data_IF_520171404855
#
_entry.id   IF_520171404855
#
_cell.length_a   1.000
_cell.length_b   1.000
_cell.length_c   1.000
_cell.angle_alpha   90.00
_cell.angle_beta   90.00
_cell.angle_gamma   90.00
#
_symmetry.space_group_name_H-M   'P 1'
#
loop_
_entity.id
_entity.type
_entity.pdbx_description
1 polymer ?
#
# COMPACT_ATOMS: atom_id res chain seq x y z
N UNK A 1 10.58 12.07 -37.83
CA UNK A 1 9.65 12.42 -36.71
C UNK A 1 10.17 11.35 -35.71
N UNK A 2 11.72 11.31 -35.05
CA UNK A 2 11.89 9.87 -34.36
C UNK A 2 10.64 9.69 -33.80
N UNK A 3 10.06 8.33 -33.73
CA UNK A 3 9.61 8.10 -32.07
C UNK A 3 10.61 7.43 -31.53
N UNK A 4 10.91 8.56 -29.93
CA UNK A 4 11.36 7.56 -28.72
C UNK A 4 10.70 6.97 -28.26
N UNK A 5 11.00 5.90 -28.15
CA UNK A 5 10.08 4.44 -27.06
C UNK A 5 10.60 4.68 -25.61
N UNK A 6 10.13 5.52 -24.73
CA UNK A 6 10.48 5.43 -23.68
C UNK A 6 9.73 4.67 -22.62
N UNK A 7 10.80 3.06 -22.38
CA UNK A 7 10.60 2.00 -21.87
C UNK A 7 10.68 2.51 -20.76
N UNK A 8 9.22 2.47 -19.76
CA UNK A 8 9.41 3.02 -18.85
C UNK A 8 9.56 1.45 -17.74
N UNK A 9 10.06 1.67 -16.97
CA UNK A 9 10.32 0.58 -15.96
C UNK A 9 9.22 0.87 -14.61
N UNK A 10 8.09 0.89 -15.06
CA UNK A 10 7.02 0.88 -14.08
C UNK A 10 7.77 -0.66 -12.74
N UNK A 11 7.93 -0.05 -11.32
CA UNK A 11 8.40 -0.80 -10.42
C UNK A 11 6.65 -1.40 -9.87
N UNK A 12 6.50 -2.14 -9.39
CA UNK A 12 4.73 -2.77 -8.85
C UNK A 12 4.85 -3.26 -7.85
N UNK A 13 4.71 -2.81 -6.46
CA UNK A 13 4.51 -3.36 -5.45
C UNK A 13 3.20 -4.06 -5.17
N UNK A 14 3.35 -5.21 -5.01
CA UNK A 14 1.45 -6.02 -4.14
C UNK A 14 1.73 -6.27 -3.28
N UNK A 15 0.81 -6.15 -2.63
CA UNK A 15 0.80 -6.50 -1.17
C UNK A 15 -0.82 -7.72 -1.07
N UNK A 16 0.07 -8.54 -0.54
CA UNK A 16 -1.28 -9.45 -0.32
C UNK A 16 -1.35 -10.14 1.07
N UNK A 17 -2.61 -9.69 1.71
CA UNK A 17 -3.06 -10.02 3.36
C UNK A 17 -3.50 -10.98 3.28
N UNK A 18 -2.81 -12.12 4.12
CA UNK A 18 -3.46 -13.21 4.57
C UNK A 18 -3.57 -13.56 5.80
N UNK A 19 -5.52 -13.32 6.04
CA UNK A 19 -5.81 -13.34 7.14
C UNK A 19 -6.03 -14.85 7.87
N UNK A 20 -5.17 -15.26 8.31
CA UNK A 20 -5.39 -16.72 9.03
C UNK A 20 -6.11 -16.93 10.59
N UNK A 21 -7.58 -17.12 9.32
CA UNK A 21 -8.81 -17.43 10.24
C UNK A 21 -8.20 -19.28 11.02
N UNK A 22 -8.03 -19.20 12.32
CA UNK A 22 -7.86 -20.49 12.80
C UNK A 22 -9.60 -21.14 13.20
N UNK A 23 -10.29 -21.83 12.68
CA UNK A 23 -11.08 -21.87 12.64
C UNK A 23 -11.02 -23.71 13.31
N UNK A 24 -11.49 -23.52 14.99
CA UNK A 24 -11.66 -24.98 15.78
C UNK A 24 -12.80 -25.33 15.52
N UNK A 25 -13.23 -26.55 15.39
CA UNK A 25 -14.58 -26.73 15.25
C UNK A 25 -14.19 -28.12 16.66
N UNK A 26 -15.24 -27.43 17.44
CA UNK A 26 -15.82 -28.73 18.55
C UNK A 26 -16.76 -29.48 18.35
N UNK A 27 -16.98 -30.57 18.93
CA UNK A 27 -17.51 -31.58 18.97
C UNK A 27 -18.97 -31.09 19.43
N UNK A 28 -20.04 -31.27 19.33
CA UNK A 28 -21.27 -31.43 20.25
C UNK A 28 -21.36 -32.73 21.10
N UNK A 29 -21.36 -33.10 22.27
CA UNK A 29 -22.38 -33.54 22.91
C UNK A 29 -22.42 -33.38 24.49
N UNK A 30 -23.05 -32.66 25.44
CA UNK A 30 -24.01 -33.18 26.75
C UNK A 30 -24.75 -32.08 27.59
N UNK A 31 -25.67 -32.08 27.80
CA UNK A 31 -26.64 -31.10 28.23
C UNK A 31 -26.56 -31.34 29.70
N UNK A 32 -26.30 -30.17 30.35
CA UNK A 32 -26.68 -29.72 31.85
C UNK A 32 -27.43 -28.22 31.99
N UNK A 33 -28.53 -28.23 32.33
CA UNK A 33 -28.80 -26.78 32.32
C UNK A 33 -28.74 -26.56 33.30
N UNK A 34 -28.81 -24.71 33.68
CA UNK A 34 -28.32 -24.43 35.34
C UNK A 34 -28.54 -23.20 34.65
N UNK A 35 -29.63 -22.58 35.32
CA UNK A 35 -29.93 -21.18 34.94
C UNK A 35 -28.94 -19.95 35.39
N UNK A 36 -28.12 -19.27 34.33
CA UNK A 36 -26.81 -18.13 34.57
C UNK A 36 -27.98 -17.00 34.60
N UNK A 37 -27.69 -15.42 35.56
CA UNK A 37 -28.26 -14.54 35.04
C UNK A 37 -28.15 -13.34 34.25
N UNK A 38 -28.96 -12.72 33.54
CA UNK A 38 -28.92 -12.08 32.30
C UNK A 38 -27.25 -11.04 32.17
N UNK A 39 -26.36 -12.04 31.40
CA UNK A 39 -25.40 -10.74 31.37
C UNK A 39 -26.22 -9.99 30.24
N UNK A 40 -26.03 -8.65 30.11
CA UNK A 40 -26.26 -7.29 29.49
C UNK A 40 -25.18 -7.46 28.59
N UNK A 41 -25.66 -7.40 27.61
CA UNK A 41 -24.93 -7.46 26.08
C UNK A 41 -23.94 -6.40 26.16
N UNK A 42 -22.68 -6.50 25.75
CA UNK A 42 -21.84 -5.61 25.88
C UNK A 42 -22.74 -4.00 24.37
N UNK A 43 -22.95 -3.17 25.47
CA UNK A 43 -23.27 -1.81 24.30
C UNK A 43 -22.48 -1.98 23.16
N UNK A 44 -22.08 -1.92 21.99
CA UNK A 44 -21.29 -1.73 21.06
C UNK A 44 -20.99 -0.16 21.01
N UNK A 45 -20.57 -0.20 21.96
CA UNK A 45 -19.62 2.15 21.87
C UNK A 45 -19.60 2.53 20.33
N UNK A 46 -20.65 3.22 19.70
CA UNK A 46 -20.19 3.90 18.52
C UNK A 46 -18.90 4.18 18.21
N UNK A 47 -18.20 3.51 17.31
CA UNK A 47 -17.30 3.50 17.18
C UNK A 47 -17.11 5.47 16.49
N UNK A 48 -16.54 6.27 16.67
CA UNK A 48 -16.44 7.15 16.26
C UNK A 48 -15.68 6.94 14.71
N UNK A 49 -16.14 7.78 13.77
CA UNK A 49 -15.62 7.77 12.43
C UNK A 49 -14.08 7.85 12.19
N UNK A 50 -13.33 7.37 11.76
CA UNK A 50 -11.74 7.23 11.77
C UNK A 50 -11.62 9.04 11.39
N UNK A 51 -10.58 9.28 12.60
CA UNK A 51 -10.14 10.75 11.76
C UNK A 51 -8.97 10.75 11.28
N UNK A 52 -8.51 12.28 10.20
CA UNK A 52 -7.78 12.21 8.95
C UNK A 52 -6.45 12.25 10.50
N UNK A 53 -5.00 11.83 10.26
CA UNK A 53 -4.06 11.79 10.43
C UNK A 53 -3.43 13.41 10.10
N UNK A 54 -2.85 13.96 11.43
CA UNK A 54 -1.98 15.26 11.12
C UNK A 54 -1.54 14.82 9.46
N UNK A 55 -0.60 13.81 9.32
CA UNK A 55 0.03 13.91 7.94
C UNK A 55 -0.72 14.34 7.17
N UNK A 56 -1.88 13.17 7.07
CA UNK A 56 -3.39 13.25 5.92
C UNK A 56 -3.38 14.82 5.72
N UNK A 57 -4.13 15.23 6.85
CA UNK A 57 -4.10 17.07 6.62
C UNK A 57 -3.70 17.62 5.94
N UNK A 58 -2.30 17.44 5.95
CA UNK A 58 -0.66 18.57 5.70
C UNK A 58 -0.89 18.29 4.16
N UNK A 59 -1.35 16.99 3.79
CA UNK A 59 -1.04 16.13 2.26
C UNK A 59 -2.28 16.99 1.49
N UNK A 60 -3.50 16.26 1.85
CA UNK A 60 -4.46 16.97 1.34
C UNK A 60 -4.51 18.45 1.22
N UNK A 61 -4.56 19.12 1.92
CA UNK A 61 -4.07 20.70 1.78
C UNK A 61 -3.00 21.26 0.79
N UNK A 62 -2.21 20.29 0.26
CA UNK A 62 -1.64 20.27 -0.72
C UNK A 62 -2.29 19.60 -2.13
N UNK A 63 -2.64 18.19 -2.09
CA UNK A 63 -2.53 17.86 -3.13
C UNK A 63 -3.70 16.84 -2.92
N UNK A 64 -5.47 17.07 -3.12
CA UNK A 64 -6.64 16.27 -2.61
C UNK A 64 -6.47 14.92 -2.97
N UNK A 65 -5.64 14.54 -4.16
CA UNK A 65 -5.94 13.34 -4.91
C UNK A 65 -4.90 12.43 -3.43
N UNK A 66 -4.52 13.16 -2.69
CA UNK A 66 -3.27 12.06 -1.42
C UNK A 66 -4.92 10.66 -0.96
N UNK A 67 -3.99 9.52 -0.88
CA UNK A 67 -4.39 8.65 -0.29
C UNK A 67 -3.43 8.21 0.41
N UNK A 68 -2.43 8.31 0.93
CA UNK A 68 -1.64 7.55 2.00
C UNK A 68 -0.23 8.55 1.81
N UNK A 69 0.80 7.53 2.41
CA UNK A 69 1.82 7.69 2.63
C UNK A 69 2.54 6.42 2.77
N UNK A 70 4.36 6.35 1.84
CA UNK A 70 4.79 5.03 2.00
C UNK A 70 5.98 5.21 2.66
N UNK A 71 6.81 4.78 3.43
CA UNK A 71 7.90 4.63 4.07
C UNK A 71 8.69 2.82 3.72
N UNK A 72 9.95 3.19 3.65
CA UNK A 72 10.88 2.03 3.36
C UNK A 72 12.26 2.05 4.05
N UNK A 73 12.22 2.00 5.49
CA UNK A 73 13.36 2.16 6.39
C UNK A 73 14.34 1.59 5.64
N UNK A 74 15.69 2.66 5.94
CA UNK A 74 17.10 1.98 4.88
C UNK A 74 16.69 2.49 3.25
N UNK A 75 15.30 3.26 3.23
CA UNK A 75 15.78 3.38 1.54
C UNK A 75 15.59 4.89 1.45
N UNK A 76 15.48 4.92 0.16
CA UNK A 76 14.77 6.51 -0.36
C UNK A 76 13.29 6.54 -0.15
N UNK A 77 12.56 5.78 -0.26
CA UNK A 77 11.34 5.53 -0.22
C UNK A 77 10.92 6.20 0.78
N UNK A 78 10.34 7.30 0.49
CA UNK A 78 9.37 8.01 1.46
C UNK A 78 8.12 9.23 0.78
N UNK A 79 7.47 8.68 0.39
CA UNK A 79 6.74 9.59 -0.52
C UNK A 79 5.57 9.43 -0.18
N UNK A 80 4.78 10.43 0.02
CA UNK A 80 3.27 10.64 -0.89
C UNK A 80 2.97 9.97 -1.63
N UNK A 81 1.24 9.40 -1.48
CA UNK A 81 0.96 8.35 -2.67
C UNK A 81 -0.21 9.16 -2.97
N UNK A 82 -0.72 9.01 -3.99
CA UNK A 82 -1.93 9.82 -4.44
C UNK A 82 -2.90 9.08 -5.58
N UNK A 83 -3.88 9.22 -5.73
CA UNK A 83 -4.68 8.35 -6.82
C UNK A 83 -5.61 9.20 -7.65
N UNK A 84 -5.86 8.88 -9.22
CA UNK A 84 -6.53 9.43 -9.67
C UNK A 84 -7.36 8.40 -10.90
N UNK A 85 -8.54 8.95 -11.15
CA UNK A 85 -9.34 8.27 -12.30
C UNK A 85 -8.45 7.23 -13.14
N UNK A 86 -7.05 7.42 -13.40
CA UNK A 86 -6.35 6.90 -14.03
C UNK A 86 -5.16 6.30 -13.76
N UNK A 87 -4.37 5.39 -14.38
CA UNK A 87 -2.95 4.99 -13.67
C UNK A 87 -1.82 5.65 -14.69
N UNK A 88 -1.91 6.91 -15.46
CA UNK A 88 -1.08 7.55 -16.54
C UNK A 88 -0.93 9.06 -15.92
N UNK A 89 -1.59 10.00 -14.96
CA UNK A 89 -1.11 11.11 -14.96
C UNK A 89 -0.19 11.42 -13.99
N UNK A 90 -0.25 10.81 -13.00
CA UNK A 90 0.84 10.60 -12.18
C UNK A 90 2.48 10.01 -12.49
N UNK A 91 2.55 9.41 -13.62
CA UNK A 91 3.97 8.82 -14.44
C UNK A 91 4.69 9.69 -14.86
N UNK A 92 4.48 10.96 -14.93
CA UNK A 92 5.11 12.47 -15.67
C UNK A 92 4.27 13.74 -14.66
N UNK A 93 3.96 13.54 -13.17
CA UNK A 93 3.29 14.96 -12.70
C UNK A 93 3.57 14.79 -11.25
N UNK A 94 4.60 15.54 -10.88
CA UNK A 94 4.80 15.95 -9.65
C UNK A 94 3.82 15.78 -8.23
N UNK A 95 4.00 15.73 -6.86
CA UNK A 95 3.27 16.28 -5.98
C UNK A 95 1.99 17.40 -5.88
N UNK A 96 2.98 18.47 -6.78
CA UNK A 96 2.03 19.57 -7.04
C UNK A 96 1.60 19.71 -8.42
N UNK A 97 1.18 18.99 -8.92
CA UNK A 97 0.78 19.35 -10.87
C UNK A 97 1.45 19.29 -11.75
N UNK A 98 2.36 19.89 -11.26
CA UNK A 98 3.43 20.58 -12.08
C UNK A 98 4.00 19.31 -13.18
N UNK A 99 4.38 19.10 -14.19
CA UNK A 99 5.21 17.97 -15.14
C UNK A 99 6.32 17.92 -14.57
N UNK A 100 6.68 16.62 -14.19
CA UNK A 100 7.80 16.13 -13.18
C UNK A 100 8.04 14.58 -13.65
N UNK A 101 9.35 14.56 -14.42
CA UNK A 101 9.56 13.23 -15.33
C UNK A 101 9.86 11.93 -14.27
N UNK A 102 10.07 12.52 -12.76
CA UNK A 102 9.97 11.17 -11.80
C UNK A 102 8.55 10.83 -11.49
N UNK A 103 7.79 11.96 -11.90
CA UNK A 103 6.46 11.44 -11.57
C UNK A 103 6.18 11.63 -9.93
N UNK A 104 5.09 10.78 -9.72
CA UNK A 104 4.54 10.63 -8.16
C UNK A 104 4.20 9.71 -7.95
N UNK A 105 4.14 8.60 -6.43
CA UNK A 105 4.13 7.40 -6.42
C UNK A 105 2.55 7.32 -6.36
N UNK A 106 2.03 6.63 -6.90
CA UNK A 106 0.53 6.34 -7.08
C UNK A 106 0.06 5.21 -6.90
N UNK A 107 -1.18 4.80 -6.19
CA UNK A 107 -2.40 3.77 -6.22
C UNK A 107 -2.80 3.41 -7.50
N UNK A 108 -2.87 2.13 -7.65
CA UNK A 108 -3.65 1.74 -8.86
C UNK A 108 -5.29 2.42 -8.83
N UNK A 109 -5.93 3.02 -10.53
CA UNK A 109 -6.98 3.58 -10.13
C UNK A 109 -8.10 2.76 -9.72
N UNK A 110 -8.06 1.29 -9.45
CA UNK A 110 -8.86 0.53 -9.24
C UNK A 110 -9.03 -0.03 -7.56
N UNK A 111 -7.99 -0.03 -7.08
CA UNK A 111 -7.95 -0.11 -5.58
C UNK A 111 -8.72 1.06 -4.61
N UNK A 112 -8.64 0.35 -3.61
CA UNK A 112 -9.53 0.99 -2.48
C UNK A 112 -8.05 1.45 -1.08
N UNK A 113 -7.87 1.97 -0.58
CA UNK A 113 -7.13 2.26 0.64
C UNK A 113 -7.85 3.78 1.95
N UNK A 114 -9.31 3.10 2.37
CA UNK A 114 -10.13 3.76 3.15
C UNK A 114 -9.54 3.76 4.78
N UNK A 115 -10.54 4.56 4.92
CA UNK A 115 -10.80 4.57 7.02
C UNK A 115 -11.17 3.28 7.24
N UNK A 116 -12.06 2.23 6.75
CA UNK A 116 -12.29 0.96 7.19
C UNK A 116 -11.77 -0.28 6.26
N UNK A 117 -10.92 -1.12 7.45
CA UNK A 117 -10.40 -2.26 6.20
C UNK A 117 -11.02 -2.54 5.65
N UNK A 118 -12.46 -3.43 6.00
CA UNK A 118 -13.92 -3.94 4.72
C UNK A 118 -14.00 -3.60 3.66
N UNK A 119 -13.48 -2.21 3.62
CA UNK A 119 -13.67 -1.43 1.86
C UNK A 119 -12.32 -1.18 1.24
N UNK A 120 -11.04 -2.14 1.99
CA UNK A 120 -10.12 -2.23 0.86
C UNK A 120 -10.09 -2.93 0.21
N UNK A 121 -9.42 -2.65 -0.98
CA UNK A 121 -8.74 -4.04 -1.49
C UNK A 121 -8.17 -4.99 -1.53
N UNK A 122 -8.52 -6.20 -1.87
CA UNK A 122 -7.80 -7.80 -1.41
C UNK A 122 -6.34 -6.99 -1.38
N UNK A 123 -5.78 -6.95 -2.67
CA UNK A 123 -4.40 -6.32 -3.10
C UNK A 123 -4.24 -5.12 -3.71
N UNK A 124 -3.47 -4.38 -3.20
CA UNK A 124 -2.86 -2.55 -3.11
C UNK A 124 -1.92 -2.95 -3.86
N UNK A 125 -1.59 -1.96 -5.27
CA UNK A 125 -0.74 -2.31 -5.87
C UNK A 125 -0.27 -0.32 -6.57
N UNK A 126 0.83 -0.14 -5.39
CA UNK A 126 1.49 0.75 -5.79
C UNK A 126 2.57 0.73 -6.86
N UNK A 127 2.30 2.21 -8.13
CA UNK A 127 3.75 2.41 -9.18
C UNK A 127 3.86 3.62 -8.45
N UNK A 128 5.41 3.45 -9.42
CA UNK A 128 6.48 4.68 -8.53
C UNK A 128 7.40 4.26 -10.01
N UNK A 129 8.09 5.46 -10.11
CA UNK A 129 9.43 5.16 -11.34
C UNK A 129 10.89 4.44 -10.42
N UNK A 130 11.67 3.71 -11.24
CA UNK A 130 12.92 3.31 -10.86
C UNK A 130 13.98 4.05 -11.13
N UNK A 131 13.93 5.28 -10.39
CA UNK A 131 14.94 6.13 -11.17
C UNK A 131 16.05 5.70 -10.73
N UNK A 132 17.66 6.36 -11.66
CA UNK A 132 18.36 6.03 -11.78
C UNK A 132 19.09 6.51 -10.41
N UNK A 133 19.03 7.51 -9.91
CA UNK A 133 19.63 8.62 -8.77
C UNK A 133 18.73 8.17 -7.64
N UNK A 134 18.26 6.65 -7.06
CA UNK A 134 17.48 6.02 -6.19
C UNK A 134 16.45 6.75 -6.09
N UNK A 135 16.31 8.11 -6.30
CA UNK A 135 14.34 8.18 -5.66
C UNK A 135 13.18 7.52 -5.98
N UNK A 136 12.05 7.89 -5.90
CA UNK A 136 11.32 6.97 -5.84
C UNK A 136 11.21 5.57 -5.62
N UNK A 137 10.96 4.15 -6.80
CA UNK A 137 11.10 3.31 -5.83
C UNK A 137 12.80 2.47 -6.78
N UNK A 138 13.60 3.47 -7.05
CA UNK A 138 15.20 3.43 -7.59
C UNK A 138 15.86 2.50 -6.10
N UNK A 139 15.62 3.23 -5.49
CA UNK A 139 16.75 2.40 -4.17
C UNK A 139 16.29 0.92 -3.74
N UNK A 140 14.86 0.33 -4.39
CA UNK A 140 14.63 -0.78 -3.89
C UNK A 140 15.68 -1.63 -5.06
N UNK A 141 16.51 -1.07 -5.88
CA UNK A 141 17.33 -2.23 -6.39
C UNK A 141 18.37 -2.37 -5.20
N UNK A 142 18.51 -1.95 -3.91
CA UNK A 142 19.57 -2.55 -2.92
C UNK A 142 18.87 -3.89 -2.51
N UNK A 143 17.55 -4.76 -2.77
CA UNK A 143 17.40 -5.82 -2.24
C UNK A 143 17.41 -6.81 -3.58
N UNK A 144 17.48 -6.20 -4.75
CA UNK A 144 18.33 -7.24 -5.96
C UNK A 144 19.79 -7.16 -5.41
N UNK A 145 20.45 -6.30 -5.21
CA UNK A 145 22.32 -5.98 -5.02
C UNK A 145 22.96 -6.84 -4.07
N UNK A 146 21.81 -7.11 -2.74
CA UNK A 146 22.60 -7.19 -1.53
C UNK A 146 20.85 -8.28 -1.11
N UNK A 147 21.12 -9.67 -1.01
CA UNK A 147 20.17 -10.63 -0.77
C UNK A 147 19.83 -10.35 0.45
N UNK A 148 20.74 -9.99 1.10
CA UNK A 148 20.69 -9.84 2.88
C UNK A 148 20.07 -8.74 3.46
N UNK A 149 19.72 -7.74 2.24
CA UNK A 149 19.20 -6.35 2.68
C UNK A 149 17.83 -6.20 2.99
N UNK A 150 16.69 -7.50 3.06
CA UNK A 150 15.38 -7.93 3.49
C UNK A 150 15.78 -7.91 4.94
N UNK A 151 16.73 -8.38 5.65
CA UNK A 151 16.95 -8.64 6.85
C UNK A 151 17.28 -7.12 7.97
N UNK A 152 17.77 -6.25 6.77
CA UNK A 152 17.56 -4.56 7.03
C UNK A 152 17.00 -3.68 7.03
N UNK A 153 16.08 -4.46 5.85
CA UNK A 153 15.18 -3.34 5.67
C UNK A 153 13.36 -4.67 5.59
N UNK A 154 13.28 -5.36 6.47
CA UNK A 154 11.82 -5.99 6.29
C UNK A 154 10.90 -5.48 5.94
N UNK A 155 11.05 -4.04 6.60
CA UNK A 155 8.98 -3.60 7.03
C UNK A 155 9.05 -2.49 5.90
N UNK A 156 7.84 -2.28 5.12
CA UNK A 156 7.18 -1.09 4.40
C UNK A 156 6.15 -0.45 5.74
N UNK A 157 6.02 0.54 5.89
CA UNK A 157 5.14 1.43 6.28
C UNK A 157 4.29 1.71 5.09
N UNK A 158 2.78 1.72 5.40
CA UNK A 158 1.98 2.07 4.01
C UNK A 158 0.88 2.39 5.13
N UNK A 159 0.87 3.72 5.44
CA UNK A 159 -0.48 4.67 5.80
C UNK A 159 -1.54 5.10 5.21
N UNK A 160 -2.90 4.43 5.44
CA UNK A 160 -3.67 5.89 5.17
C UNK A 160 -3.90 7.05 5.53
N UNK A 161 -5.28 7.66 5.03
CA UNK A 161 -4.78 9.05 5.42
C UNK A 161 -5.45 8.76 7.11
N UNK A 162 -5.54 7.90 7.72
CA UNK A 162 -6.40 7.63 9.23
C UNK A 162 -5.74 6.54 9.52
N UNK A 163 -4.32 6.14 9.10
CA UNK A 163 -3.64 5.09 10.08
C UNK A 163 -2.72 4.35 9.75
N UNK A 164 -1.39 4.05 10.15
CA UNK A 164 -0.44 3.40 9.76
C UNK A 164 -0.48 1.98 10.27
N UNK A 165 0.21 1.39 8.96
CA UNK A 165 0.65 -0.64 8.70
C UNK A 165 1.33 -0.66 8.04
N UNK A 166 2.10 -1.39 8.70
CA UNK A 166 3.23 -2.10 8.75
C UNK A 166 2.95 -3.16 7.64
N UNK A 167 4.09 -3.50 7.06
CA UNK A 167 3.91 -5.11 5.98
C UNK A 167 5.52 -5.14 5.95
N UNK A 168 5.63 -6.17 5.79
CA UNK A 168 6.85 -7.45 5.61
C UNK A 168 7.14 -7.45 4.28
N UNK A 169 8.27 -7.38 3.50
CA UNK A 169 8.53 -7.71 2.33
C UNK A 169 9.05 -9.70 2.28
N UNK A 170 8.24 -9.76 1.23
CA UNK A 170 8.30 -11.21 0.98
C UNK A 170 9.07 -11.24 -0.07
N UNK A 171 9.48 -10.61 -0.87
CA UNK A 171 9.90 -10.68 -2.26
C UNK A 171 10.13 -9.91 -3.14
N UNK A 172 11.25 -9.90 -4.45
CA UNK A 172 11.16 -8.77 -5.06
C UNK A 172 11.06 -9.74 -6.22
N UNK A 173 10.15 -9.22 -7.16
CA UNK A 173 10.59 -9.74 -8.73
C UNK A 173 10.59 -9.18 -9.49
N UNK A 174 12.00 -9.55 -10.67
CA UNK A 174 12.07 -8.52 -11.61
C UNK A 174 11.85 -9.43 -13.01
N UNK A 175 10.53 -8.44 -13.75
CA UNK A 175 10.26 -9.28 -15.10
C UNK A 175 9.99 -7.77 -15.76
N UNK A 176 10.37 -8.13 -17.18
CA UNK A 176 10.13 -7.40 -18.24
C UNK A 176 8.54 -6.70 -18.53
N UNK A 177 8.55 -5.23 -18.77
CA UNK A 177 6.92 -4.94 -18.82
C UNK A 177 6.51 -5.64 -20.33
N UNK A 178 7.18 -5.51 -21.18
CA UNK A 178 6.94 -6.36 -23.02
C UNK A 178 5.78 -7.38 -22.52
N UNK A 179 4.84 -7.09 -23.31
CA UNK A 179 3.88 -8.15 -22.75
C UNK A 179 3.83 -9.73 -23.28
N UNK A 180 4.95 -9.58 -24.41
CA UNK A 180 5.64 -11.09 -24.59
C UNK A 180 6.39 -11.47 -24.03
N UNK A 181 6.83 -10.98 -22.31
CA UNK A 181 7.75 -11.71 -21.57
C UNK A 181 6.82 -13.15 -21.04
N UNK A 182 7.52 -14.13 -20.81
CA UNK A 182 6.94 -15.25 -20.48
C UNK A 182 7.30 -15.06 -18.42
N UNK A 183 6.79 -15.06 -17.83
CA UNK A 183 7.16 -15.16 -16.11
C UNK A 183 7.69 -16.40 -15.86
#
# INVERSE_FOLDING_TARGET
MKKWQIGAVAGALVFSLFATGCGEQIDQNAGIATSAPATEAPTEAATAAPELTERAKKLLAQNPDTVGYITIDGTQVDNPVVQTADNEYYLDHGFDGQEFRAGTVFMDCTDSFGAYPDQWSENIVLYGHNMADNTMFGSLRQYRQNPSYYKEAPFITFSSNYADYTYVMVGLIITSGNADSDF
#
